data_IF_394786818408
#
_entry.id   IF_394786818408
#
_cell.length_a   1.000
_cell.length_b   1.000
_cell.length_c   1.000
_cell.angle_alpha   90.00
_cell.angle_beta   90.00
_cell.angle_gamma   90.00
#
_symmetry.space_group_name_H-M   'P 1'
#
loop_
_entity.id
_entity.type
_entity.pdbx_description
1 polymer ?
#
# COMPACT_ATOMS: atom_id res chain seq x y z
N UNK A 1 -9.44 12.64 -20.46
CA UNK A 1 -9.10 13.75 -20.10
C UNK A 1 -8.85 13.92 -18.23
N UNK A 2 -8.26 14.42 -17.78
CA UNK A 2 -7.47 14.60 -16.57
C UNK A 2 -8.42 15.47 -15.93
N UNK A 3 -9.38 15.47 -14.93
CA UNK A 3 -10.38 16.69 -14.04
C UNK A 3 -9.10 16.82 -12.90
N UNK A 4 -8.93 18.34 -13.19
CA UNK A 4 -7.26 18.50 -12.56
C UNK A 4 -7.76 18.58 -10.87
N UNK A 5 -9.50 18.61 -10.14
CA UNK A 5 -9.35 17.98 -8.97
C UNK A 5 -9.19 16.85 -8.16
N UNK A 6 -9.88 15.57 -9.49
CA UNK A 6 -8.93 14.15 -8.81
C UNK A 6 -7.75 13.66 -8.38
N UNK A 7 -6.62 14.60 -8.94
CA UNK A 7 -5.13 14.57 -8.88
C UNK A 7 -5.06 15.44 -7.10
N UNK A 8 -5.48 16.58 -7.13
CA UNK A 8 -5.52 17.03 -5.82
C UNK A 8 -6.10 15.87 -4.73
N UNK A 9 -7.23 15.71 -4.86
CA UNK A 9 -8.01 14.72 -3.82
C UNK A 9 -7.15 13.22 -3.75
N UNK A 10 -6.63 12.78 -4.68
CA UNK A 10 -5.69 11.44 -4.74
C UNK A 10 -4.34 11.57 -3.74
N UNK A 11 -3.79 13.08 -4.26
CA UNK A 11 -2.69 13.35 -3.28
C UNK A 11 -2.63 13.71 -1.82
N UNK A 12 -3.69 14.21 -1.48
CA UNK A 12 -4.26 14.52 -0.42
C UNK A 12 -4.57 13.23 0.12
N UNK A 13 -5.28 12.04 -0.06
CA UNK A 13 -5.58 10.64 0.44
C UNK A 13 -4.01 9.85 0.15
N UNK A 14 -3.22 10.03 -0.37
CA UNK A 14 -2.18 9.38 0.29
C UNK A 14 -1.14 9.85 0.65
N UNK A 15 -1.41 11.02 1.02
CA UNK A 15 -0.67 11.53 2.56
C UNK A 15 -1.10 11.80 3.59
N UNK A 16 -2.57 11.08 3.80
CA UNK A 16 -3.28 10.44 5.20
C UNK A 16 -2.55 9.72 6.38
N UNK A 17 -2.09 8.33 5.30
CA UNK A 17 -1.09 7.45 5.46
C UNK A 17 -0.05 8.17 6.42
N UNK A 18 0.97 9.05 5.90
CA UNK A 18 1.87 10.06 6.67
C UNK A 18 1.96 10.05 8.01
N UNK A 19 0.36 11.44 7.89
CA UNK A 19 0.11 11.93 8.52
C UNK A 19 -0.33 11.31 9.67
N UNK A 20 -1.28 10.11 9.40
CA UNK A 20 -1.70 9.16 10.15
C UNK A 20 -0.55 8.08 11.34
N UNK A 21 0.43 7.97 10.58
CA UNK A 21 1.87 7.33 11.23
C UNK A 21 2.13 8.20 12.15
N UNK A 22 2.67 8.94 11.88
CA UNK A 22 2.98 10.19 13.09
C UNK A 22 2.77 10.46 13.66
N UNK A 23 1.04 10.55 13.72
CA UNK A 23 0.29 10.87 14.99
C UNK A 23 0.73 9.53 16.06
N UNK A 24 0.43 8.19 15.05
CA UNK A 24 0.36 7.01 15.83
C UNK A 24 1.70 6.90 16.60
N UNK A 25 2.64 7.20 16.01
CA UNK A 25 4.20 7.13 16.58
C UNK A 25 4.55 8.10 17.88
N UNK A 26 3.57 9.36 17.78
CA UNK A 26 4.30 10.28 19.25
C UNK A 26 3.24 9.61 19.87
N UNK A 27 2.25 8.82 20.38
CA UNK A 27 1.23 8.32 21.10
C UNK A 27 1.23 7.19 22.08
N UNK A 28 2.03 6.14 20.71
CA UNK A 28 1.82 4.90 21.05
C UNK A 28 3.36 4.72 22.40
N UNK A 29 3.71 3.28 22.80
CA UNK A 29 4.41 2.73 23.27
C UNK A 29 5.69 1.95 22.32
N UNK A 30 7.12 1.45 22.70
CA UNK A 30 7.83 1.37 21.40
C UNK A 30 7.33 -0.39 21.04
N UNK A 31 7.25 -0.65 22.48
CA UNK A 31 7.16 -2.66 22.12
C UNK A 31 5.39 -2.13 21.16
N UNK A 32 4.07 -2.13 21.44
CA UNK A 32 3.20 -1.42 20.82
C UNK A 32 3.66 -1.21 18.66
N UNK A 33 3.85 -0.56 18.75
CA UNK A 33 4.72 -0.29 17.46
C UNK A 33 5.54 -1.16 16.67
N UNK A 34 6.07 -1.85 17.57
CA UNK A 34 7.31 -2.85 16.96
C UNK A 34 6.06 -4.31 16.85
N UNK A 35 5.37 -4.24 17.66
CA UNK A 35 4.27 -5.52 17.06
C UNK A 35 3.36 -5.31 15.80
N UNK A 36 2.71 -4.11 15.83
CA UNK A 36 2.48 -3.35 14.98
C UNK A 36 3.21 -3.50 13.29
N UNK A 37 4.53 -3.05 13.53
CA UNK A 37 5.49 -2.91 12.63
C UNK A 37 5.28 -4.56 12.03
N UNK A 38 5.49 -5.66 12.82
CA UNK A 38 5.43 -6.84 12.78
C UNK A 38 4.41 -7.79 11.84
N UNK A 39 2.95 -6.95 12.23
CA UNK A 39 1.73 -7.47 11.73
C UNK A 39 1.90 -7.06 10.09
N UNK A 40 1.78 -5.56 9.81
CA UNK A 40 1.89 -4.58 8.87
C UNK A 40 3.32 -5.76 7.77
N UNK A 41 4.62 -5.99 8.38
CA UNK A 41 5.50 -6.62 7.57
C UNK A 41 4.76 -8.09 7.07
N UNK A 42 4.33 -8.84 7.80
CA UNK A 42 3.06 -10.15 7.38
C UNK A 42 2.17 -9.43 6.35
N UNK A 43 1.40 -8.93 7.28
CA UNK A 43 0.29 -8.25 5.91
C UNK A 43 1.36 -7.95 4.27
N UNK A 44 2.01 -6.93 4.16
CA UNK A 44 2.94 -6.67 3.16
C UNK A 44 3.05 -8.10 2.17
N UNK A 45 4.36 -9.32 3.01
CA UNK A 45 4.68 -10.05 2.57
C UNK A 45 3.44 -11.04 1.86
N UNK A 46 2.37 -11.12 2.63
CA UNK A 46 1.10 -11.74 2.59
C UNK A 46 0.30 -11.37 0.99
N UNK A 47 0.11 -9.92 0.48
CA UNK A 47 -0.24 -9.38 -0.10
C UNK A 47 0.63 -9.20 -1.19
N UNK A 48 1.90 -9.12 -1.58
CA UNK A 48 2.17 -9.66 -2.58
C UNK A 48 2.45 -10.76 -3.17
N UNK A 49 2.74 -11.88 -2.09
CA UNK A 49 2.24 -13.44 -2.45
C UNK A 49 1.12 -13.82 -3.30
N UNK A 50 -0.13 -13.41 -2.78
CA UNK A 50 -1.15 -12.82 -3.32
C UNK A 50 -1.47 -12.04 -4.70
N UNK A 51 -0.51 -11.38 -4.88
CA UNK A 51 -0.70 -10.37 -6.22
C UNK A 51 -0.46 -11.57 -7.15
N UNK A 52 0.84 -11.90 -7.01
CA UNK A 52 1.61 -12.39 -7.80
C UNK A 52 1.22 -13.96 -8.29
N UNK A 53 0.78 -14.73 -7.07
CA UNK A 53 0.64 -16.06 -7.71
C UNK A 53 -1.24 -16.08 -7.89
N UNK A 54 -2.17 -15.58 -6.78
CA UNK A 54 -3.30 -15.54 -7.15
C UNK A 54 -3.91 -14.75 -8.36
N UNK A 55 -3.51 -13.58 -8.70
CA UNK A 55 -4.41 -12.25 -9.33
C UNK A 55 -3.30 -11.60 -10.62
N UNK A 56 -2.65 -12.46 -11.23
CA UNK A 56 -1.74 -11.70 -12.12
C UNK A 56 -2.13 -12.75 -13.28
N UNK A 57 -2.36 -14.12 -13.17
CA UNK A 57 -2.38 -15.19 -14.29
C UNK A 57 -3.63 -15.56 -14.22
N UNK A 58 -4.71 -15.26 -13.20
CA UNK A 58 -5.98 -15.58 -12.38
C UNK A 58 -6.69 -14.93 -14.11
N UNK A 59 -7.36 -15.40 -14.58
CA UNK A 59 -8.45 -14.95 -15.69
C UNK A 59 -10.32 -14.68 -15.18
N UNK A 60 -10.29 -14.92 -13.71
CA UNK A 60 -11.36 -14.84 -12.96
C UNK A 60 -10.91 -14.75 -11.69
N UNK A 61 -11.43 -13.98 -11.03
CA UNK A 61 -11.52 -13.74 -9.30
C UNK A 61 -12.60 -14.86 -8.31
N UNK A 62 -10.73 -15.65 -8.13
CA UNK A 62 -11.27 -17.13 -6.74
C UNK A 62 -12.90 -16.15 -5.52
N UNK A 63 -13.78 -17.41 -5.45
CA UNK A 63 -14.42 -17.31 -4.88
C UNK A 63 -14.18 -16.68 -3.35
N UNK A 64 -13.08 -16.70 -2.87
CA UNK A 64 -12.54 -16.68 -1.81
C UNK A 64 -12.21 -15.19 -1.64
N UNK A 65 -12.03 -14.58 -2.42
CA UNK A 65 -12.33 -12.89 -2.76
C UNK A 65 -13.47 -12.49 -3.04
N UNK A 66 -14.42 -12.80 -3.21
CA UNK A 66 -15.10 -11.90 -3.60
C UNK A 66 -16.19 -12.37 -2.81
N UNK A 67 -16.11 -13.10 -1.48
CA UNK A 67 -17.42 -12.97 -0.69
C UNK A 67 -16.51 -12.35 0.32
N UNK A 68 -14.79 -12.30 0.42
CA UNK A 68 -14.12 -11.07 1.47
C UNK A 68 -14.14 -9.82 0.82
N UNK A 69 -14.99 -9.55 -0.31
CA UNK A 69 -14.75 -8.24 -0.45
C UNK A 69 -16.49 -7.90 -0.68
N UNK A 70 -17.22 -8.92 -0.86
CA UNK A 70 -18.90 -8.95 0.20
C UNK A 70 -18.67 -8.36 1.21
N UNK A 71 -18.14 -8.54 1.62
CA UNK A 71 -17.90 -8.87 3.82
C UNK A 71 -17.55 -7.12 3.82
N UNK A 72 -16.83 -6.78 2.93
CA UNK A 72 -15.81 -5.45 3.05
C UNK A 72 -17.00 -4.77 2.83
N UNK A 73 -17.69 -4.31 1.57
CA UNK A 73 -19.04 -3.37 1.20
C UNK A 73 -19.93 -3.66 2.26
N UNK A 74 -20.71 -5.08 2.83
CA UNK A 74 -21.34 -4.70 3.84
C UNK A 74 -20.73 -3.82 5.17
N UNK A 75 -19.85 -4.03 5.76
CA UNK A 75 -19.12 -3.11 6.59
C UNK A 75 -19.18 -1.40 5.89
N UNK A 76 -18.49 -2.02 5.26
CA UNK A 76 -18.90 -0.15 4.53
C UNK A 76 -19.98 0.55 4.50
N UNK A 77 -20.94 -0.37 4.06
CA UNK A 77 -22.61 0.61 4.38
C UNK A 77 -22.60 0.37 5.80
N UNK A 78 -22.57 -0.88 6.73
CA UNK A 78 -22.82 0.20 8.04
C UNK A 78 -22.73 0.81 8.90
N UNK A 79 -21.08 1.34 8.55
CA UNK A 79 -20.07 2.32 9.23
C UNK A 79 -20.56 2.95 8.51
N UNK A 80 -20.58 3.82 7.00
CA UNK A 80 -20.43 4.55 6.52
C UNK A 80 -21.62 5.11 5.51
N UNK A 81 -22.45 4.08 5.41
CA UNK A 81 -23.65 4.23 4.85
C UNK A 81 -22.97 4.42 3.24
N UNK A 82 -22.36 3.65 2.66
CA UNK A 82 -21.55 3.57 1.42
C UNK A 82 -22.43 2.43 0.78
N UNK A 83 -22.98 2.48 -0.14
CA UNK A 83 -23.54 1.54 -1.08
C UNK A 83 -22.98 1.40 -2.26
N UNK A 84 -22.16 -0.15 -2.42
CA UNK A 84 -21.61 -0.23 -3.88
C UNK A 84 -22.34 -0.51 -4.79
N UNK A 85 -22.68 0.12 -6.07
CA UNK A 85 -23.35 -0.62 -6.86
C UNK A 85 -22.84 -1.24 -7.83
N UNK A 86 -21.27 -1.98 -7.36
CA UNK A 86 -20.78 -3.16 -8.39
C UNK A 86 -20.93 -4.87 -7.86
N UNK A 87 -21.57 -5.45 -8.65
CA UNK A 87 -20.69 -7.11 -7.74
C UNK A 87 -19.73 -7.24 -7.61
N UNK A 88 -19.12 -7.69 -6.95
CA UNK A 88 -17.60 -8.46 -6.23
C UNK A 88 -17.55 -9.28 -7.61
N UNK A 89 -18.25 -9.94 -7.94
CA UNK A 89 -17.73 -11.21 -9.34
C UNK A 89 -17.53 -10.48 -10.56
N UNK A 90 -17.68 -9.42 -10.77
CA UNK A 90 -17.41 -8.75 -11.98
C UNK A 90 -16.31 -7.65 -12.42
N UNK A 91 -15.67 -7.86 -10.55
CA UNK A 91 -14.44 -7.31 -10.52
C UNK A 91 -13.28 -7.95 -11.19
N UNK A 92 -12.70 -7.48 -12.56
CA UNK A 92 -11.62 -8.29 -12.84
C UNK A 92 -10.16 -8.00 -11.64
N UNK A 93 -9.20 -9.25 -12.07
CA UNK A 93 -8.44 -9.24 -11.36
C UNK A 93 -7.25 -8.80 -11.35
N UNK A 94 -6.70 -8.27 -12.08
CA UNK A 94 -6.10 -6.90 -12.49
C UNK A 94 -6.56 -5.91 -11.64
N UNK A 95 -7.55 -5.29 -11.40
CA UNK A 95 -8.13 -4.16 -10.65
C UNK A 95 -7.96 -4.61 -9.22
N UNK A 96 -8.36 -5.61 -8.88
CA UNK A 96 -7.97 -6.26 -7.33
C UNK A 96 -6.72 -6.47 -7.10
N UNK A 97 -5.75 -6.65 -8.01
CA UNK A 97 -4.13 -6.08 -7.58
C UNK A 97 -3.59 -5.57 -7.24
N UNK A 98 -4.26 -4.18 -8.08
CA UNK A 98 -4.00 -2.64 -8.19
C UNK A 98 -4.80 -2.33 -6.78
N UNK A 99 -5.70 -2.89 -6.32
CA UNK A 99 -5.87 -2.28 -5.08
C UNK A 99 -5.65 -2.82 -4.23
N UNK A 100 -4.92 -3.98 -3.81
CA UNK A 100 -4.23 -4.84 -3.21
C UNK A 100 -3.14 -4.32 -3.15
N UNK A 101 -2.57 -3.62 -4.21
CA UNK A 101 -0.98 -2.94 -4.60
C UNK A 101 -0.99 -1.64 -4.06
N UNK A 102 -2.25 -0.52 -3.75
CA UNK A 102 -2.46 0.10 -3.25
C UNK A 102 -2.32 -0.05 -1.59
N UNK A 103 -2.94 -0.69 -1.37
CA UNK A 103 -2.66 -1.41 0.30
C UNK A 103 -1.41 -1.45 0.95
N UNK A 104 -0.63 -2.52 -0.02
CA UNK A 104 0.52 -2.42 0.27
C UNK A 104 1.81 -1.20 0.52
N UNK A 105 1.28 -0.31 -0.89
CA UNK A 105 1.97 0.84 -0.60
C UNK A 105 1.63 2.15 0.61
N UNK A 106 0.06 1.64 1.10
CA UNK A 106 0.40 2.39 1.95
C UNK A 106 0.81 2.31 3.44
N UNK A 107 0.87 0.99 3.44
CA UNK A 107 1.45 -0.01 4.84
C UNK A 107 2.65 0.73 4.85
N UNK A 108 3.33 0.61 3.31
CA UNK A 108 4.77 0.86 3.13
C UNK A 108 5.17 2.43 3.71
N UNK A 109 4.22 3.22 3.23
CA UNK A 109 4.62 4.58 3.33
C UNK A 109 4.00 4.63 5.24
N UNK A 110 3.34 4.08 5.76
CA UNK A 110 3.07 4.11 7.51
C UNK A 110 4.46 3.52 7.71
N UNK A 111 4.99 2.31 7.54
CA UNK A 111 6.37 1.79 8.44
C UNK A 111 7.70 2.82 7.71
N UNK A 112 7.97 3.16 6.73
CA UNK A 112 8.86 4.00 6.80
C UNK A 112 8.72 5.30 7.01
N UNK A 113 7.72 6.13 7.44
CA UNK A 113 7.24 7.34 8.33
C UNK A 113 7.20 6.66 9.50
N UNK A 114 7.30 5.71 10.17
CA UNK A 114 6.94 5.26 11.56
C UNK A 114 8.62 4.96 11.83
N UNK A 115 9.35 4.32 10.61
CA UNK A 115 10.69 4.16 11.01
C UNK A 115 11.35 5.70 11.44
N UNK A 116 11.26 5.98 10.32
CA UNK A 116 12.15 7.86 9.89
C UNK A 116 11.54 8.34 11.64
N UNK A 117 10.46 8.49 12.48
CA UNK A 117 10.47 9.20 13.36
C UNK A 117 11.00 8.40 14.90
N UNK A 118 10.31 6.95 14.66
CA UNK A 118 11.61 6.43 15.78
C UNK A 118 12.72 6.53 15.42
N UNK A 119 13.34 6.67 14.56
CA UNK A 119 14.53 6.60 14.02
C UNK A 119 15.46 7.84 14.37
N UNK A 120 14.51 9.18 14.24
CA UNK A 120 14.79 10.45 14.91
C UNK A 120 14.71 10.49 16.49
N UNK A 121 14.52 9.70 17.00
CA UNK A 121 14.50 9.89 18.40
C UNK A 121 15.47 9.21 19.32
N UNK A 122 15.42 7.79 18.98
CA UNK A 122 16.23 6.98 19.39
C UNK A 122 17.75 6.79 19.08
N UNK A 123 18.18 7.37 17.95
CA UNK A 123 19.82 7.36 17.08
C UNK A 123 19.99 8.99 17.70
N UNK A 124 21.13 8.51 17.99
CA UNK A 124 22.21 10.12 18.35
C UNK A 124 22.73 10.98 17.26
N UNK A 125 22.39 12.10 17.62
CA UNK A 125 22.64 13.39 16.44
C UNK A 125 22.82 12.95 15.57
N UNK A 126 24.02 12.96 14.16
CA UNK A 126 23.69 13.70 12.50
C UNK A 126 23.51 11.93 12.15
N UNK A 127 23.45 10.56 12.65
CA UNK A 127 23.08 9.50 12.45
C UNK A 127 21.89 9.48 12.09
N UNK A 128 21.25 9.86 13.79
CA UNK A 128 19.48 9.82 13.93
C UNK A 128 18.77 11.05 12.38
N UNK A 129 19.77 11.99 12.34
CA UNK A 129 19.75 13.09 11.38
C UNK A 129 19.06 12.69 10.01
N UNK A 130 20.27 11.58 9.54
CA UNK A 130 20.54 10.88 8.21
C UNK A 130 19.69 9.66 8.11
N UNK A 131 19.58 8.75 9.21
CA UNK A 131 18.58 8.04 8.86
C UNK A 131 16.86 8.38 8.80
N UNK A 132 16.46 9.72 9.33
CA UNK A 132 14.97 9.79 9.16
C UNK A 132 14.97 10.53 8.01
N UNK A 133 15.82 11.33 7.18
CA UNK A 133 16.49 11.82 5.89
C UNK A 133 15.93 11.17 5.06
N UNK A 134 16.88 9.84 5.46
CA UNK A 134 16.83 8.77 4.43
C UNK A 134 15.32 7.78 4.27
N UNK A 135 14.62 7.38 5.58
CA UNK A 135 13.54 6.72 5.52
C UNK A 135 12.34 7.69 5.36
N UNK A 136 12.68 9.12 5.56
CA UNK A 136 11.35 10.33 5.70
C UNK A 136 11.42 10.15 3.45
N UNK A 137 12.54 10.60 2.91
CA UNK A 137 12.39 10.38 1.65
C UNK A 137 11.86 9.01 0.79
N UNK A 138 12.05 7.76 1.28
CA UNK A 138 11.90 6.48 1.04
C UNK A 138 9.92 6.67 0.71
N UNK A 139 9.38 7.13 2.24
CA UNK A 139 8.41 7.20 2.99
C UNK A 139 7.28 8.05 1.55
N UNK A 140 8.27 9.00 1.18
CA UNK A 140 7.07 9.97 0.07
C UNK A 140 7.38 9.55 -1.29
N UNK A 141 8.62 8.61 -1.69
CA UNK A 141 8.64 8.09 -2.74
C UNK A 141 7.04 6.89 -2.92
N UNK A 142 6.81 6.39 -1.89
CA UNK A 142 5.96 5.36 -1.76
C UNK A 142 4.79 6.04 -2.04
N UNK A 143 4.47 7.03 -1.14
CA UNK A 143 3.40 8.07 -1.23
C UNK A 143 3.04 8.91 -2.48
N UNK A 144 4.11 9.33 -3.49
CA UNK A 144 4.27 9.66 -4.58
C UNK A 144 3.18 7.98 -5.68
N UNK A 145 3.81 7.29 -5.28
CA UNK A 145 3.31 5.81 -5.90
C UNK A 145 1.62 5.65 -5.91
N UNK A 146 1.60 5.51 -4.80
CA UNK A 146 0.03 5.61 -3.96
C UNK A 146 -0.86 6.50 -4.78
N UNK A 147 -0.35 8.02 -4.65
CA UNK A 147 -1.02 8.77 -5.43
C UNK A 147 -1.47 8.22 -6.54
N UNK A 148 -0.09 7.60 -7.46
CA UNK A 148 -0.53 7.56 -9.11
C UNK A 148 -1.36 6.16 -9.17
N UNK A 149 -1.29 5.22 -7.95
CA UNK A 149 -2.19 4.09 -8.30
C UNK A 149 -3.90 4.62 -7.81
N UNK A 150 -4.07 5.40 -7.15
CA UNK A 150 -5.32 5.64 -6.64
C UNK A 150 -5.94 6.72 -7.46
N UNK A 151 -5.01 7.01 -8.38
CA UNK A 151 -5.64 7.75 -9.81
C UNK A 151 -5.80 6.69 -10.47
N UNK A 152 -5.05 6.12 -10.97
CA UNK A 152 -5.29 4.65 -11.95
C UNK A 152 -6.71 4.06 -11.17
N UNK A 153 -6.84 3.74 -9.80
CA UNK A 153 -7.96 3.10 -9.62
C UNK A 153 -9.50 4.13 -9.48
N UNK A 154 -9.40 5.07 -9.35
CA UNK A 154 -10.33 6.16 -9.83
C UNK A 154 -11.06 5.72 -11.10
N UNK A 155 -10.24 5.89 -11.98
CA UNK A 155 -10.55 5.75 -13.43
C UNK A 155 -11.07 4.27 -14.05
N UNK A 156 -11.00 3.54 -12.57
CA UNK A 156 -11.61 2.05 -13.20
C UNK A 156 -10.32 1.52 -13.86
N UNK A 157 -8.72 1.50 -13.26
CA UNK A 157 -7.66 1.19 -14.46
C UNK A 157 -7.05 0.10 -13.75
N UNK A 158 -7.01 -1.17 -14.64
CA UNK A 158 -5.59 -1.26 -13.76
C UNK A 158 -4.10 -0.94 -13.97
N UNK A 159 -3.43 -1.04 -13.00
CA UNK A 159 -1.51 -1.00 -13.44
C UNK A 159 -1.46 -1.86 -14.33
N UNK A 160 -0.48 -1.52 -15.07
CA UNK A 160 0.16 -2.43 -15.84
C UNK A 160 1.62 -3.29 -15.28
N UNK A 161 1.03 -4.71 -15.53
CA UNK A 161 2.49 -5.99 -14.99
C UNK A 161 3.14 -5.27 -14.31
N UNK A 162 4.03 -4.44 -14.97
CA UNK A 162 5.39 -4.41 -14.86
C UNK A 162 5.68 -3.65 -13.81
N UNK A 163 4.05 -2.57 -13.27
CA UNK A 163 4.56 -1.50 -11.95
C UNK A 163 3.79 -2.08 -10.85
N UNK A 164 2.69 -3.46 -11.51
CA UNK A 164 2.29 -4.46 -9.92
C UNK A 164 3.35 -5.29 -9.36
N UNK A 165 4.65 -5.48 -9.81
CA UNK A 165 5.93 -6.39 -9.90
C UNK A 165 7.17 -5.67 -9.73
N UNK A 166 6.84 -4.50 -9.52
CA UNK A 166 7.92 -3.32 -9.41
C UNK A 166 8.40 -3.61 -8.09
N UNK A 167 9.71 -4.33 -8.05
CA UNK A 167 11.02 -4.60 -6.59
C UNK A 167 12.09 -3.60 -7.13
N UNK A 168 12.49 -2.76 -5.97
CA UNK A 168 14.14 -2.75 -6.08
C UNK A 168 15.13 -3.30 -6.31
N UNK A 169 15.71 -2.73 -7.14
CA UNK A 169 16.55 -3.63 -8.40
C UNK A 169 17.41 -4.28 -7.08
N UNK A 170 17.95 -4.08 -6.07
CA UNK A 170 18.92 -4.88 -5.44
C UNK A 170 17.58 -6.04 -4.67
N UNK A 171 16.59 -5.99 -4.24
CA UNK A 171 15.96 -7.51 -3.80
C UNK A 171 15.78 -8.63 -5.51
N UNK A 172 16.21 -7.94 -6.92
CA UNK A 172 15.59 -8.88 -7.62
C UNK A 172 17.39 -9.69 -7.52
N UNK A 173 18.15 -8.65 -7.13
CA UNK A 173 19.56 -9.63 -7.47
C UNK A 173 20.30 -10.90 -6.57
N UNK A 174 19.47 -11.34 -6.11
CA UNK A 174 19.25 -12.56 -5.20
C UNK A 174 18.62 -13.91 -5.56
N UNK A 175 18.21 -13.08 -6.51
CA UNK A 175 16.84 -14.42 -7.71
C UNK A 175 18.12 -14.67 -8.49
N UNK A 176 17.92 -16.10 -8.48
CA UNK A 176 18.91 -16.73 -9.82
C UNK A 176 17.76 -15.71 -10.97
N UNK A 177 19.63 -15.63 -12.05
CA UNK A 177 19.04 -14.79 -12.80
C UNK A 177 18.52 -15.77 -14.26
N UNK A 178 17.10 -16.08 -14.41
CA UNK A 178 17.02 -17.00 -15.39
C UNK A 178 17.71 -16.86 -16.87
N UNK A 179 19.22 -16.93 -16.79
CA UNK A 179 19.76 -16.41 -17.98
C UNK A 179 19.56 -18.23 -19.00
N UNK A 180 18.19 -17.81 -19.71
CA UNK A 180 17.81 -18.84 -21.04
C UNK A 180 18.36 -18.16 -22.46
#
# INVERSE_FOLDING_TARGET
MIRPWNLSLCFVAASLPMLGAALVVLEMSLGLLAMLALVALIRLAWLDDNIVNDLLESERLPTAYINTMRRRQIWAWRLFGVASDRDPADVSPSLLATRLKAEAQCISTVLLTGAALVGAVLLPGLVGGVFFALMFWAAWQQMDRLAVTLVVLEYGAALPRERLLWRPAWVGSWLPRDDG
#
